data_IF_157602919214
#
_entry.id   IF_157602919214
#
_cell.length_a   1.000
_cell.length_b   1.000
_cell.length_c   1.000
_cell.angle_alpha   90.00
_cell.angle_beta   90.00
_cell.angle_gamma   90.00
#
_symmetry.space_group_name_H-M   'P 1'
#
loop_
_entity.id
_entity.type
_entity.pdbx_description
1 polymer ?
#
# COMPACT_ATOMS: atom_id res chain seq x y z
N UNK A 1 -13.84 -16.19 3.14
CA UNK A 1 -12.93 -15.83 3.92
C UNK A 1 -11.74 -15.78 3.61
N UNK A 2 -11.20 -14.27 2.71
CA UNK A 2 -9.87 -14.17 1.91
C UNK A 2 -8.72 -14.67 2.53
N UNK A 3 -8.69 -14.29 4.32
CA UNK A 3 -7.15 -14.74 5.00
C UNK A 3 -7.70 -15.63 5.95
N UNK A 4 -6.57 -16.48 6.04
CA UNK A 4 -6.67 -17.90 6.54
C UNK A 4 -5.47 -17.90 7.84
N UNK A 5 -5.45 -18.44 9.07
CA UNK A 5 -4.19 -18.23 10.02
C UNK A 5 -4.24 -19.83 9.75
N UNK A 6 -3.25 -20.20 9.52
CA UNK A 6 -2.68 -21.63 9.70
C UNK A 6 -2.28 -22.01 10.79
N UNK A 7 -0.94 -21.39 11.28
CA UNK A 7 -0.18 -21.01 12.95
C UNK A 7 0.25 -20.44 13.33
N UNK A 8 0.26 -20.18 14.51
CA UNK A 8 0.59 -18.94 15.07
C UNK A 8 1.59 -19.25 16.71
N UNK A 9 2.60 -18.13 16.72
CA UNK A 9 3.69 -18.39 17.67
C UNK A 9 3.72 -17.32 18.66
N UNK A 10 3.38 -16.56 19.63
CA UNK A 10 2.61 -15.29 20.07
C UNK A 10 2.27 -14.60 19.66
N UNK A 11 2.74 -13.48 18.61
CA UNK A 11 2.13 -12.48 17.80
C UNK A 11 2.16 -13.16 16.53
N UNK A 12 3.73 -13.94 16.12
CA UNK A 12 3.61 -14.01 14.64
C UNK A 12 2.74 -15.16 14.38
N UNK A 13 2.22 -14.94 13.33
CA UNK A 13 1.20 -15.72 12.35
C UNK A 13 1.52 -16.22 11.22
N UNK A 14 1.57 -17.43 10.53
CA UNK A 14 1.31 -17.95 9.42
C UNK A 14 0.08 -18.09 8.60
N UNK A 15 -0.16 -17.27 7.24
CA UNK A 15 -1.48 -17.28 6.93
C UNK A 15 -1.16 -17.65 5.58
N UNK A 16 -2.84 -17.75 5.06
CA UNK A 16 -2.89 -17.90 3.58
C UNK A 16 -4.02 -16.96 2.99
N UNK A 17 -3.55 -15.93 2.33
CA UNK A 17 -4.29 -14.70 1.24
C UNK A 17 -4.86 -15.16 0.55
N UNK A 18 -5.80 -15.62 -0.40
CA UNK A 18 -6.67 -15.88 -0.99
C UNK A 18 -7.00 -14.99 -1.96
N UNK A 19 -6.36 -14.31 -2.92
CA UNK A 19 -6.56 -13.24 -4.26
C UNK A 19 -7.73 -13.90 -5.59
N UNK A 20 -7.54 -12.78 -6.02
CA UNK A 20 -8.73 -13.58 -7.96
C UNK A 20 -7.61 -14.33 -8.75
N UNK A 21 -5.92 -13.93 -7.83
CA UNK A 21 -5.17 -14.26 -9.28
C UNK A 21 -4.60 -15.75 -8.40
N UNK A 22 -4.32 -15.87 -7.48
CA UNK A 22 -3.67 -17.02 -6.64
C UNK A 22 -3.71 -17.27 -5.33
N UNK A 23 -3.18 -17.81 -4.64
CA UNK A 23 -2.97 -17.63 -2.77
C UNK A 23 -1.87 -17.64 -2.54
N UNK A 24 -1.52 -16.50 -1.56
CA UNK A 24 -0.12 -16.11 -1.00
C UNK A 24 0.05 -16.76 0.32
N UNK A 25 1.44 -17.37 0.44
CA UNK A 25 1.42 -17.98 2.12
C UNK A 25 2.15 -16.74 2.67
N UNK A 26 1.64 -16.23 4.21
CA UNK A 26 1.88 -15.22 4.81
C UNK A 26 2.94 -15.89 5.97
N UNK A 27 4.17 -14.97 6.71
CA UNK A 27 4.93 -14.17 5.91
C UNK A 27 5.27 -14.00 4.70
N UNK A 28 4.91 -13.07 3.99
CA UNK A 28 6.22 -12.90 2.46
C UNK A 28 6.76 -11.51 1.94
N UNK A 29 7.78 -11.49 2.02
CA UNK A 29 8.24 -9.99 0.66
C UNK A 29 7.86 -9.83 -0.63
N UNK A 30 7.34 -8.90 -0.70
CA UNK A 30 7.10 -8.23 -2.40
C UNK A 30 8.26 -7.65 -3.12
N UNK A 31 8.65 -8.23 -3.91
CA UNK A 31 9.53 -7.55 -5.05
C UNK A 31 9.06 -6.52 -5.27
N UNK A 32 9.36 -5.69 -5.57
CA UNK A 32 9.13 -4.18 -6.14
C UNK A 32 9.31 -4.28 -7.99
N UNK A 33 7.92 -3.91 -8.51
CA UNK A 33 8.20 -4.29 -9.91
C UNK A 33 7.49 -2.71 -10.21
N UNK A 34 8.21 -1.45 -10.07
CA UNK A 34 7.74 0.16 -10.50
C UNK A 34 7.51 0.05 -11.64
N UNK A 35 8.33 -0.04 -12.70
CA UNK A 35 7.15 0.18 -14.48
C UNK A 35 6.88 -1.26 -14.54
N UNK A 36 6.17 -2.07 -14.09
CA UNK A 36 5.25 -3.58 -14.50
C UNK A 36 6.90 -4.55 -14.47
N UNK A 37 8.16 -4.17 -13.87
CA UNK A 37 9.10 -5.17 -14.35
C UNK A 37 9.94 -4.63 -12.44
N UNK A 38 10.13 -5.95 -12.21
CA UNK A 38 11.51 -6.08 -11.33
C UNK A 38 12.47 -6.10 -11.63
N UNK A 39 13.15 -5.20 -11.17
CA UNK A 39 14.68 -4.77 -11.78
C UNK A 39 15.40 -6.11 -11.73
N UNK A 40 16.00 -5.96 -13.13
CA UNK A 40 17.08 -7.84 -13.10
C UNK A 40 16.94 -8.52 -12.51
N UNK A 41 15.72 -8.83 -13.17
CA UNK A 41 14.82 -10.31 -12.64
C UNK A 41 13.57 -10.37 -14.24
N UNK A 42 13.39 -11.87 -14.52
CA UNK A 42 12.14 -11.78 -15.16
C UNK A 42 11.17 -12.34 -14.94
N UNK A 43 9.85 -12.30 -15.33
CA UNK A 43 8.93 -13.57 -14.35
C UNK A 43 8.94 -14.68 -14.10
N UNK A 44 10.09 -15.36 -14.89
CA UNK A 44 9.94 -16.92 -14.37
C UNK A 44 11.43 -16.51 -13.64
N UNK A 45 12.06 -16.01 -13.53
CA UNK A 45 13.49 -16.05 -12.27
C UNK A 45 12.42 -15.97 -11.13
N UNK A 46 11.60 -14.54 -11.34
CA UNK A 46 10.60 -14.97 -9.95
C UNK A 46 9.70 -16.28 -9.23
N UNK A 47 9.14 -16.43 -10.56
CA UNK A 47 8.69 -18.14 -10.41
C UNK A 47 9.55 -19.10 -9.72
N UNK A 48 10.77 -19.17 -10.21
CA UNK A 48 11.77 -20.15 -9.87
C UNK A 48 11.98 -19.97 -8.27
N UNK A 49 12.27 -18.32 -7.92
CA UNK A 49 12.33 -18.37 -6.85
C UNK A 49 11.49 -18.63 -5.51
N UNK A 50 10.09 -18.41 -6.21
CA UNK A 50 9.13 -19.05 -5.23
C UNK A 50 8.41 -17.61 -5.18
N UNK A 51 8.21 -16.76 -5.23
CA UNK A 51 7.39 -15.42 -5.46
C UNK A 51 6.15 -15.72 -5.61
N UNK A 52 5.06 -15.51 -4.85
CA UNK A 52 3.51 -15.27 -4.96
C UNK A 52 3.14 -13.83 -5.26
N UNK A 53 3.73 -13.03 -5.39
CA UNK A 53 3.37 -11.35 -5.11
C UNK A 53 4.18 -10.50 -5.53
N UNK A 54 3.66 -9.62 -6.34
CA UNK A 54 4.61 -8.40 -6.93
C UNK A 54 4.28 -6.93 -6.26
N UNK A 55 4.95 -6.27 -5.88
CA UNK A 55 4.52 -5.15 -5.48
C UNK A 55 4.35 -3.69 -6.94
N UNK A 56 3.18 -3.50 -7.66
CA UNK A 56 3.26 -2.37 -8.54
C UNK A 56 3.23 -1.08 -8.27
N UNK A 57 3.80 0.03 -9.06
CA UNK A 57 3.15 1.31 -9.14
C UNK A 57 2.74 2.18 -9.62
N UNK A 58 1.77 2.35 -8.86
CA UNK A 58 0.07 3.18 -9.63
C UNK A 58 0.79 3.96 -10.01
N UNK A 59 1.26 5.42 -9.21
CA UNK A 59 1.63 6.35 -9.67
C UNK A 59 2.38 6.28 -10.99
N UNK A 60 3.72 5.45 -11.05
CA UNK A 60 4.63 5.58 -12.14
C UNK A 60 3.85 4.93 -13.73
N UNK A 61 3.02 4.02 -12.86
CA UNK A 61 2.36 3.07 -14.10
C UNK A 61 1.21 3.67 -15.22
N UNK A 62 1.05 4.94 -14.51
CA UNK A 62 -0.51 5.76 -14.87
C UNK A 62 0.52 6.97 -15.73
N UNK A 63 1.72 7.08 -15.33
CA UNK A 63 2.95 8.29 -16.16
C UNK A 63 3.56 7.22 -17.30
N UNK A 64 3.44 6.46 -17.05
CA UNK A 64 4.44 5.72 -17.90
C UNK A 64 4.62 4.12 -17.87
N UNK A 65 3.68 3.32 -18.87
CA UNK A 65 3.61 3.38 -20.26
C UNK A 65 2.37 4.21 -20.30
N UNK A 66 1.24 4.22 -19.26
CA UNK A 66 0.33 5.03 -19.05
C UNK A 66 -1.58 3.96 -19.09
N UNK A 67 -2.41 4.16 -18.54
CA UNK A 67 -3.39 3.33 -18.32
C UNK A 67 -3.85 2.48 -19.37
N UNK A 68 -4.20 3.28 -20.46
CA UNK A 68 -4.47 3.06 -21.83
C UNK A 68 -3.87 2.24 -22.48
N UNK A 69 -2.43 2.41 -23.04
CA UNK A 69 -1.18 0.94 -23.01
C UNK A 69 -1.98 -0.22 -21.79
N UNK A 70 -2.02 -0.02 -20.60
CA UNK A 70 -1.84 -1.45 -19.67
C UNK A 70 -3.47 -2.15 -20.18
N UNK A 71 -4.61 -1.06 -20.24
CA UNK A 71 -5.73 -1.39 -20.58
C UNK A 71 -5.75 -2.69 -22.10
N UNK A 72 -5.63 -2.02 -22.97
CA UNK A 72 -5.05 -2.39 -24.01
C UNK A 72 -4.43 -4.59 -24.08
N UNK A 73 -3.30 -4.26 -23.04
CA UNK A 73 -3.19 -5.51 -22.71
C UNK A 73 -4.37 -6.37 -21.74
N UNK A 74 -5.08 -5.83 -21.20
CA UNK A 74 -6.22 -6.27 -20.65
C UNK A 74 -5.83 -6.22 -19.01
N UNK A 75 -4.89 -5.56 -18.64
CA UNK A 75 -4.46 -5.53 -17.46
C UNK A 75 -2.57 -5.48 -16.96
N UNK A 76 -2.28 -5.24 -15.47
CA UNK A 76 -1.12 -5.20 -15.32
C UNK A 76 -0.35 -6.43 -15.42
N UNK A 77 -1.06 -7.68 -14.92
CA UNK A 77 -0.47 -9.23 -15.14
C UNK A 77 -0.04 -9.43 -16.71
N UNK A 78 -0.79 -9.44 -17.47
CA UNK A 78 -0.28 -9.49 -19.33
C UNK A 78 0.36 -8.50 -19.30
N UNK A 79 0.46 -7.41 -19.25
CA UNK A 79 1.22 -6.33 -19.31
C UNK A 79 2.64 -6.93 -18.89
N UNK A 80 2.74 -7.45 -17.86
CA UNK A 80 4.51 -8.06 -16.91
C UNK A 80 4.73 -9.02 -17.22
N UNK A 81 3.66 -10.21 -17.74
CA UNK A 81 3.89 -11.41 -17.90
C UNK A 81 4.04 -12.42 -16.56
N UNK A 82 3.33 -11.38 -15.84
CA UNK A 82 2.77 -12.44 -14.42
C UNK A 82 1.93 -12.89 -14.32
N UNK A 83 1.68 -13.84 -13.47
CA UNK A 83 0.39 -14.29 -13.69
C UNK A 83 -0.11 -14.71 -12.02
N UNK A 84 0.58 -14.77 -10.68
CA UNK A 84 0.51 -14.62 -9.69
C UNK A 84 -0.43 -12.83 -9.07
N UNK A 85 -0.15 -13.13 -7.61
CA UNK A 85 -0.57 -11.97 -7.21
C UNK A 85 0.01 -10.92 -7.77
N UNK A 86 -0.65 -9.58 -7.51
CA UNK A 86 -0.28 -7.82 -7.66
C UNK A 86 -1.10 -7.28 -6.76
N UNK A 87 -0.27 -6.29 -5.79
CA UNK A 87 -0.38 -5.06 -5.45
C UNK A 87 -0.15 -4.05 -5.61
N UNK A 88 -1.03 -3.24 -5.72
CA UNK A 88 -0.40 -1.74 -6.78
C UNK A 88 -0.66 -1.20 -4.75
N UNK A 89 0.37 0.06 -5.06
CA UNK A 89 0.31 1.28 -3.65
C UNK A 89 -0.81 2.13 -4.65
N UNK A 90 -0.96 2.79 -3.76
CA UNK A 90 -2.07 4.20 -3.88
C UNK A 90 -1.63 5.78 -4.75
N UNK A 91 -0.27 5.44 -4.47
CA UNK A 91 0.50 6.83 -5.52
C UNK A 91 1.07 7.70 -4.60
N UNK A 92 0.22 8.07 -3.29
CA UNK A 92 0.80 8.72 -2.25
C UNK A 92 1.83 8.79 -1.80
N UNK A 93 2.70 8.12 -1.73
CA UNK A 93 3.94 8.10 -1.25
C UNK A 93 5.07 9.33 -2.49
N UNK A 94 4.87 8.33 -3.58
CA UNK A 94 5.44 8.95 -4.79
C UNK A 94 5.14 10.25 -4.99
N UNK A 95 3.48 10.68 -5.18
CA UNK A 95 3.21 11.84 -4.61
C UNK A 95 4.16 12.95 -3.56
N UNK A 96 4.14 12.22 -2.32
CA UNK A 96 4.44 12.86 -1.50
C UNK A 96 6.10 13.77 -1.60
N UNK A 97 6.99 12.69 -2.31
CA UNK A 97 8.30 12.56 -2.92
C UNK A 97 8.18 13.74 -3.58
N UNK A 98 7.79 14.52 -4.29
CA UNK A 98 7.72 15.64 -5.43
C UNK A 98 7.81 16.57 -4.59
N UNK A 99 7.87 16.90 -2.97
CA UNK A 99 7.84 18.20 -2.57
C UNK A 99 7.35 19.30 -2.58
N UNK A 100 8.03 20.07 -3.09
CA UNK A 100 7.11 21.01 -3.30
C UNK A 100 6.28 21.38 -4.74
N UNK A 101 6.40 20.85 -5.58
CA UNK A 101 6.16 20.41 -6.23
C UNK A 101 4.01 20.24 -6.59
N UNK A 102 3.85 20.07 -5.13
CA UNK A 102 2.75 19.20 -5.18
C UNK A 102 1.73 20.47 -4.43
N UNK A 103 0.21 20.06 -4.22
CA UNK A 103 -0.36 20.92 -3.37
C UNK A 103 -1.90 19.87 -3.13
N UNK A 104 -1.48 19.62 -1.41
CA UNK A 104 -2.99 18.73 -1.00
C UNK A 104 -3.62 19.64 -0.38
N UNK A 105 -4.89 19.12 -0.65
CA UNK A 105 -6.36 19.78 0.00
C UNK A 105 -7.07 18.65 0.52
N UNK A 106 -8.40 19.16 0.75
CA UNK A 106 -9.35 17.82 0.69
C UNK A 106 -9.94 16.92 0.07
N UNK A 107 -10.03 17.55 -1.36
CA UNK A 107 -10.75 17.10 -2.72
C UNK A 107 -9.38 15.64 -3.33
N UNK A 108 -7.93 16.10 -3.10
CA UNK A 108 -7.19 15.75 -3.19
C UNK A 108 -5.76 16.45 -3.57
N UNK A 109 -4.79 15.89 -4.53
CA UNK A 109 -3.27 15.89 -4.82
C UNK A 109 -3.31 16.89 -6.26
N UNK A 110 -2.92 18.22 -6.05
CA UNK A 110 -2.90 18.99 -7.68
C UNK A 110 -1.18 18.76 -7.43
N UNK A 111 -0.57 17.83 -8.48
CA UNK A 111 1.27 18.56 -8.69
C UNK A 111 1.65 18.37 -9.99
N UNK A 112 2.86 18.56 -10.10
CA UNK A 112 3.15 18.30 -11.72
C UNK A 112 3.74 17.43 -11.91
N UNK A 113 3.75 16.64 -13.21
CA UNK A 113 4.24 14.99 -13.92
C UNK A 113 6.11 15.59 -13.80
N UNK A 114 6.89 14.55 -13.32
CA UNK A 114 8.12 14.72 -13.41
C UNK A 114 8.27 14.02 -14.34
N UNK A 115 7.63 13.89 -15.35
CA UNK A 115 8.32 13.44 -16.85
C UNK A 115 8.01 14.50 -17.83
N UNK A 116 7.13 15.44 -17.77
CA UNK A 116 6.31 16.13 -18.74
C UNK A 116 6.39 17.77 -18.03
N UNK A 117 5.97 17.80 -17.03
CA UNK A 117 5.83 19.15 -16.19
C UNK A 117 4.21 19.56 -16.11
N UNK A 118 3.53 18.60 -16.89
CA UNK A 118 2.05 18.78 -16.99
C UNK A 118 0.94 18.70 -15.44
N UNK A 119 0.71 19.73 -15.40
CA UNK A 119 -0.43 19.63 -13.72
C UNK A 119 -1.38 18.14 -13.64
N UNK A 120 -1.32 17.75 -12.82
CA UNK A 120 -2.28 16.37 -12.72
C UNK A 120 -2.99 16.53 -11.38
N UNK A 121 -4.07 16.35 -11.21
CA UNK A 121 -4.45 16.17 -10.04
C UNK A 121 -4.95 14.82 -9.69
N UNK A 122 -4.69 14.23 -8.68
CA UNK A 122 -5.46 12.92 -8.14
C UNK A 122 -6.05 13.22 -6.83
N UNK A 123 -7.43 12.60 -7.10
CA UNK A 123 -8.14 12.08 -5.78
C UNK A 123 -8.59 11.20 -5.45
N UNK A 124 -8.62 10.75 -4.52
CA UNK A 124 -9.07 9.04 -3.39
C UNK A 124 -9.41 8.22 -4.74
N UNK A 125 -10.36 8.66 -5.19
CA UNK A 125 -11.48 8.06 -6.18
C UNK A 125 -10.68 7.95 -7.48
N UNK A 126 -9.76 8.69 -8.40
CA UNK A 126 -9.17 8.62 -9.28
C UNK A 126 -8.02 7.43 -9.18
N UNK A 127 -7.59 7.55 -7.98
CA UNK A 127 -6.14 6.67 -7.15
C UNK A 127 -6.68 5.36 -7.11
N UNK A 128 -7.99 4.75 -6.70
CA UNK A 128 -8.69 3.70 -6.93
C UNK A 128 -9.18 3.22 -8.38
N UNK A 129 -9.42 4.11 -9.35
CA UNK A 129 -9.66 3.95 -10.22
C UNK A 129 -8.21 3.63 -11.62
N UNK A 130 -7.51 4.39 -11.11
CA UNK A 130 -6.11 3.76 -11.41
C UNK A 130 -5.89 2.47 -11.15
N UNK A 131 -5.78 1.72 -9.66
CA UNK A 131 -5.24 0.50 -9.50
C UNK A 131 -6.37 -0.70 -10.35
N UNK A 132 -7.67 -0.30 -10.13
CA UNK A 132 -8.64 -0.75 -10.79
C UNK A 132 -8.67 -0.68 -12.42
N UNK A 133 -8.05 -0.11 -13.27
CA UNK A 133 -7.43 -0.08 -14.44
C UNK A 133 -6.55 -0.62 -14.41
N UNK A 134 -5.28 -0.45 -13.50
CA UNK A 134 -4.47 -1.99 -13.50
C UNK A 134 -4.49 -3.18 -13.28
N UNK A 135 -6.18 -3.70 -12.86
CA UNK A 135 -6.86 -4.85 -12.08
C UNK A 135 -5.36 -5.87 -11.25
N UNK A 136 -4.96 -5.03 -10.72
CA UNK A 136 -4.32 -5.30 -9.42
C UNK A 136 -5.22 -6.47 -8.31
N UNK A 137 -4.68 -7.55 -8.10
CA UNK A 137 -5.03 -8.16 -7.01
C UNK A 137 -5.82 -6.91 -5.58
N UNK A 138 -4.92 -6.32 -5.34
CA UNK A 138 -4.88 -5.79 -3.53
C UNK A 138 -4.46 -4.30 -3.99
N UNK A 139 -5.90 -3.30 -3.61
CA UNK A 139 -5.56 -1.88 -3.82
C UNK A 139 -5.31 -1.34 -2.64
N UNK A 140 -4.50 -0.56 -2.34
CA UNK A 140 -3.96 0.49 -1.50
C UNK A 140 -5.34 1.82 -1.01
N UNK A 141 -5.40 2.12 -0.07
CA UNK A 141 -6.95 3.28 -0.10
C UNK A 141 -5.45 4.29 -0.17
N UNK A 142 -6.22 5.90 -0.73
CA UNK A 142 -5.36 6.81 -1.15
C UNK A 142 -4.98 7.71 0.29
N UNK A 143 -3.53 7.89 0.83
CA UNK A 143 -3.24 8.39 1.45
C UNK A 143 -2.48 9.55 1.97
N UNK A 144 -2.16 10.58 2.75
CA UNK A 144 -1.10 11.21 2.70
C UNK A 144 0.12 10.80 3.61
N UNK A 145 1.24 10.42 3.11
CA UNK A 145 2.46 10.71 4.33
C UNK A 145 3.09 12.31 4.83
N UNK A 146 3.41 12.26 5.75
CA UNK A 146 4.04 13.10 6.52
C UNK A 146 5.48 12.75 5.97
N UNK A 147 6.22 14.00 6.00
CA UNK A 147 8.08 13.94 6.46
C UNK A 147 8.24 13.48 7.60
N UNK A 148 9.61 13.27 8.26
CA UNK A 148 10.29 12.72 9.29
C UNK A 148 11.02 13.95 9.63
N UNK A 149 11.66 14.08 10.58
CA UNK A 149 10.59 14.48 12.04
C UNK A 149 8.79 15.36 11.30
N UNK A 150 7.92 15.20 11.62
CA UNK A 150 7.29 15.99 11.77
C UNK A 150 6.59 15.98 13.15
N UNK A 151 5.93 17.26 13.70
CA UNK A 151 5.17 17.72 15.16
C UNK A 151 3.93 17.06 15.06
N UNK A 152 3.62 16.88 16.32
CA UNK A 152 1.86 16.34 16.83
C UNK A 152 1.14 16.84 15.79
N UNK A 153 1.09 18.14 15.74
CA UNK A 153 -0.44 18.60 14.60
C UNK A 153 -0.47 18.52 13.48
N UNK A 154 1.32 18.78 12.70
CA UNK A 154 1.24 18.11 11.60
C UNK A 154 0.69 16.74 11.18
N UNK A 155 1.17 15.58 11.79
CA UNK A 155 1.11 14.44 11.83
C UNK A 155 -0.26 14.14 12.00
N UNK A 156 -1.47 14.77 13.13
CA UNK A 156 -2.52 14.66 13.55
C UNK A 156 -3.56 15.34 11.98
N UNK A 157 -3.27 16.18 11.65
CA UNK A 157 -3.57 17.08 11.04
C UNK A 157 -3.43 16.06 9.18
N UNK A 158 -2.93 15.23 9.11
CA UNK A 158 -1.91 14.31 8.22
C UNK A 158 -2.85 13.38 8.11
N UNK A 159 -3.05 12.43 9.47
CA UNK A 159 -3.92 11.45 9.65
C UNK A 159 -5.29 11.84 9.35
N UNK A 160 -5.80 12.28 9.95
CA UNK A 160 -7.06 13.11 9.60
C UNK A 160 -7.69 13.24 8.43
N UNK A 161 -6.59 13.50 7.40
CA UNK A 161 -7.14 13.88 6.16
C UNK A 161 -6.94 12.50 5.33
N UNK A 162 -6.05 11.24 6.01
CA UNK A 162 -5.84 10.00 5.27
C UNK A 162 -6.95 9.55 5.51
N UNK A 163 -7.86 9.45 6.73
CA UNK A 163 -8.92 8.78 7.80
C UNK A 163 -10.13 9.32 6.09
N UNK A 164 -10.07 10.54 5.82
CA UNK A 164 -11.32 10.88 5.34
C UNK A 164 -11.21 10.55 3.42
N UNK A 165 -9.82 10.47 2.95
CA UNK A 165 -9.61 9.63 2.12
C UNK A 165 -9.96 8.52 1.95
N UNK A 166 -9.32 7.50 3.08
CA UNK A 166 -9.77 6.34 3.09
C UNK A 166 -11.81 5.74 3.43
N UNK A 167 -12.24 6.94 4.10
CA UNK A 167 -13.44 6.39 3.59
C UNK A 167 -14.05 6.82 1.94
N UNK A 168 -13.36 7.75 1.30
CA UNK A 168 -13.77 8.17 -0.03
C UNK A 168 -13.81 6.74 -0.94
N UNK A 169 -12.08 6.36 -0.65
CA UNK A 169 -11.84 5.17 -1.03
C UNK A 169 -12.26 3.77 -1.04
N UNK A 170 -12.63 3.34 0.04
CA UNK A 170 -13.83 2.27 0.40
C UNK A 170 -15.14 2.81 -0.07
N UNK A 171 -16.16 3.85 -0.34
CA UNK A 171 -17.10 4.39 -1.12
C UNK A 171 -17.13 3.70 -2.39
N UNK A 172 -15.75 4.35 -3.03
CA UNK A 172 -15.64 4.63 -4.58
C UNK A 172 -15.20 2.81 -4.54
N UNK A 173 -14.58 1.85 -4.04
CA UNK A 173 -14.04 0.62 -4.23
C UNK A 173 -15.31 -0.27 -4.26
N UNK A 174 -16.35 0.00 -3.02
CA UNK A 174 -17.19 -0.95 -2.79
C UNK A 174 -18.45 -0.64 -4.27
N UNK A 175 -18.61 0.77 -4.62
CA UNK A 175 -19.52 0.72 -6.24
C UNK A 175 -18.97 0.05 -7.37
N UNK A 176 -17.54 -0.23 -7.23
CA UNK A 176 -16.69 -1.04 -8.40
C UNK A 176 -15.65 -1.91 -8.63
N UNK A 177 -15.92 -2.73 -6.89
CA UNK A 177 -15.36 -3.75 -6.97
C UNK A 177 -15.79 -4.54 -8.01
N UNK A 178 -14.25 -5.65 -8.42
CA UNK A 178 -14.56 -6.97 -8.90
C UNK A 178 -13.73 -8.25 -8.65
N UNK A 179 -13.73 -8.68 -7.35
CA UNK A 179 -13.07 -9.33 -7.03
C UNK A 179 -11.78 -9.10 -6.46
N UNK A 180 -11.42 -8.11 -6.15
CA UNK A 180 -9.99 -7.27 -6.05
C UNK A 180 -10.69 -7.02 -4.22
N UNK A 181 -9.29 -6.83 -3.32
CA UNK A 181 -8.73 -6.52 -1.94
C UNK A 181 -8.47 -4.93 -1.96
N UNK A 182 -8.98 -4.26 -0.62
CA UNK A 182 -9.09 -3.03 -0.29
C UNK A 182 -8.39 -2.81 0.85
N UNK A 183 -7.02 -2.40 0.96
CA UNK A 183 -6.53 -2.24 2.15
C UNK A 183 -6.41 -0.92 2.35
N UNK A 184 -6.48 -0.39 3.65
CA UNK A 184 -6.31 0.94 4.69
C UNK A 184 -4.67 1.38 4.99
N UNK A 185 -4.69 2.34 4.92
CA UNK A 185 -3.50 2.54 5.75
C UNK A 185 -3.43 3.53 6.64
N UNK A 186 -2.27 3.03 7.97
CA UNK A 186 -2.69 3.55 8.84
C UNK A 186 -1.79 4.70 8.87
N UNK A 187 -1.72 5.42 9.69
CA UNK A 187 -0.93 6.95 9.44
C UNK A 187 -0.59 7.46 11.02
N UNK A 188 0.17 8.71 11.21
CA UNK A 188 0.26 9.17 12.17
C UNK A 188 1.77 9.59 12.96
N UNK A 189 2.84 9.31 11.85
CA UNK A 189 4.20 9.97 12.07
C UNK A 189 4.65 8.89 13.07
N UNK A 190 5.66 9.60 14.09
CA UNK A 190 6.44 8.79 14.99
C UNK A 190 5.36 8.82 16.30
N UNK A 191 3.92 9.21 16.35
CA UNK A 191 3.06 9.44 17.30
C UNK A 191 2.65 8.60 17.86
N UNK A 192 2.55 7.87 18.85
CA UNK A 192 2.06 6.62 19.78
C UNK A 192 0.23 6.34 19.75
N UNK A 193 0.09 7.96 20.43
CA UNK A 193 -1.66 8.21 20.60
C UNK A 193 -2.05 7.97 18.59
N UNK A 194 -1.54 9.26 18.08
CA UNK A 194 -2.05 8.70 16.64
C UNK A 194 -2.26 7.72 16.01
N UNK A 195 -1.03 6.81 16.34
CA UNK A 195 -0.77 5.69 15.47
C UNK A 195 -2.18 4.73 15.82
N UNK A 196 -2.46 4.72 17.33
CA UNK A 196 -3.54 4.01 17.60
C UNK A 196 -4.75 4.26 17.09
N UNK A 197 -5.03 5.96 17.25
CA UNK A 197 -6.35 6.25 16.75
C UNK A 197 -6.52 5.99 15.26
N UNK A 198 -5.65 5.90 14.34
CA UNK A 198 -5.55 5.61 13.46
C UNK A 198 -5.88 4.33 12.66
N UNK A 199 -5.21 3.26 13.87
CA UNK A 199 -5.56 1.78 13.57
C UNK A 199 -6.73 1.52 13.87
N UNK A 200 -7.74 2.18 15.54
CA UNK A 200 -8.88 2.13 15.59
C UNK A 200 -9.79 2.22 14.29
N UNK A 201 -9.82 3.38 13.87
CA UNK A 201 -10.33 4.35 12.71
C UNK A 201 -10.36 3.41 11.52
N UNK A 202 -9.18 2.47 11.05
CA UNK A 202 -8.99 2.23 10.14
C UNK A 202 -9.65 0.43 10.05
N UNK A 203 -9.85 -0.39 11.41
CA UNK A 203 -10.10 -1.01 11.82
C UNK A 203 -11.74 -1.22 11.77
N UNK A 204 -12.38 -0.15 11.79
CA UNK A 204 -14.01 -0.13 11.96
C UNK A 204 -14.47 0.31 10.53
N UNK A 205 -13.52 0.67 9.22
CA UNK A 205 -13.92 0.35 7.87
C UNK A 205 -14.01 -0.69 7.27
N UNK A 206 -15.04 -0.85 6.52
CA UNK A 206 -15.09 -2.17 5.40
C UNK A 206 -13.65 -2.52 4.38
N UNK A 207 -12.72 -3.13 5.06
CA UNK A 207 -11.54 -3.12 3.85
C UNK A 207 -11.10 -4.26 4.48
N UNK A 208 -10.50 -4.72 3.59
CA UNK A 208 -9.75 -6.28 3.66
C UNK A 208 -8.71 -6.65 4.28
N UNK A 209 -8.05 -5.57 4.25
CA UNK A 209 -6.60 -5.65 5.24
C UNK A 209 -6.27 -4.66 5.71
N UNK A 210 -5.38 -4.71 6.44
CA UNK A 210 -4.43 -3.28 6.89
C UNK A 210 -3.05 -3.28 7.27
N UNK A 211 -2.56 -1.82 6.27
CA UNK A 211 -1.28 -1.65 6.13
C UNK A 211 -0.79 -0.48 7.18
N UNK A 212 -0.11 -0.65 7.38
CA UNK A 212 1.21 0.49 8.10
C UNK A 212 2.23 1.20 7.87
N UNK A 213 2.15 2.69 7.49
CA UNK A 213 2.50 3.47 6.13
C UNK A 213 3.10 4.60 6.95
N UNK A 214 3.83 5.67 6.23
CA UNK A 214 4.42 6.62 6.85
C UNK A 214 5.87 5.86 7.90
N UNK A 215 6.10 4.62 7.42
CA UNK A 215 7.84 4.28 8.25
C UNK A 215 8.50 4.34 7.07
N UNK A 216 10.14 4.25 7.90
CA UNK A 216 11.10 4.07 6.37
C UNK A 216 10.94 5.59 5.82
N UNK A 217 10.62 6.62 6.34
CA UNK A 217 10.51 8.15 5.51
C UNK A 217 11.84 8.97 6.55
N UNK A 218 12.64 8.32 7.04
CA UNK A 218 14.13 9.26 7.55
C UNK A 218 14.07 8.73 9.00
N UNK A 219 13.09 8.11 9.59
CA UNK A 219 13.18 7.83 11.03
C UNK A 219 14.13 7.18 11.26
N UNK A 220 14.61 6.71 12.72
CA UNK A 220 15.66 6.22 12.99
C UNK A 220 15.23 4.61 13.66
N UNK A 221 15.95 3.56 13.16
CA UNK A 221 15.08 1.96 13.27
C UNK A 221 14.50 1.42 14.81
N UNK A 222 15.14 2.32 15.59
CA UNK A 222 14.61 1.99 17.01
C UNK A 222 13.50 2.89 17.25
N UNK A 223 13.15 4.16 16.59
CA UNK A 223 11.38 4.30 16.48
C UNK A 223 10.72 3.77 15.54
N UNK A 224 11.00 3.51 14.67
CA UNK A 224 10.01 2.31 13.55
C UNK A 224 9.82 1.00 14.42
N UNK A 225 11.17 0.72 15.13
CA UNK A 225 10.81 -0.64 15.71
C UNK A 225 9.48 -0.42 17.02
N UNK A 226 10.12 0.52 17.47
CA UNK A 226 8.83 0.93 18.85
C UNK A 226 7.58 0.82 18.53
N UNK A 227 6.92 1.57 16.98
CA UNK A 227 5.92 2.08 16.51
C UNK A 227 5.28 0.59 16.53
N UNK A 228 5.88 -0.44 15.70
CA UNK A 228 5.69 -1.90 15.28
C UNK A 228 4.88 -2.33 16.57
N UNK A 229 5.83 -2.65 17.23
CA UNK A 229 5.49 -3.39 18.70
C UNK A 229 4.36 -2.73 19.42
N UNK A 230 4.28 -1.14 19.48
CA UNK A 230 3.18 -0.96 19.84
C UNK A 230 1.73 -1.61 19.30
N UNK A 231 1.76 -1.36 17.68
CA UNK A 231 0.78 -1.60 16.87
C UNK A 231 0.22 -2.81 16.58
N UNK A 232 1.32 -3.77 17.23
CA UNK A 232 1.41 -5.44 16.23
C UNK A 232 0.41 -5.84 17.21
N UNK A 233 0.12 -5.83 18.61
CA UNK A 233 -1.08 -6.14 19.31
C UNK A 233 -2.36 -5.79 19.14
N UNK A 234 -2.75 -5.30 18.75
CA UNK A 234 -3.73 -4.09 18.42
C UNK A 234 -4.40 -4.53 16.95
N UNK A 235 -3.78 -4.67 16.43
CA UNK A 235 -3.95 -5.25 14.71
C UNK A 235 -4.82 -6.43 14.55
N UNK A 236 -5.82 -6.36 13.89
CA UNK A 236 -6.99 -7.49 13.97
C UNK A 236 -6.69 -8.52 13.29
N UNK A 237 -6.68 -9.79 14.07
CA UNK A 237 -6.48 -11.05 14.07
C UNK A 237 -6.66 -11.70 12.67
N UNK A 238 -7.95 -11.47 12.38
CA UNK A 238 -8.47 -11.78 11.16
C UNK A 238 -8.48 -11.46 9.68
N UNK A 239 -7.02 -10.09 9.42
CA UNK A 239 -6.70 -9.70 8.35
C UNK A 239 -5.57 -9.79 7.86
N UNK A 240 -5.17 -9.46 6.85
CA UNK A 240 -3.62 -9.22 6.64
C UNK A 240 -2.90 -8.23 6.71
N UNK A 241 -1.93 -8.25 7.27
CA UNK A 241 -1.12 -7.01 7.41
C UNK A 241 -0.17 -6.82 6.78
N UNK A 242 0.45 -5.36 6.20
CA UNK A 242 1.30 -5.18 5.50
C UNK A 242 2.15 -4.08 6.14
N UNK A 243 3.35 -4.47 6.37
CA UNK A 243 4.16 -3.33 6.94
C UNK A 243 4.82 -2.73 5.31
N UNK A 244 4.77 -1.27 4.85
CA UNK A 244 5.22 -0.29 3.88
C UNK A 244 6.34 0.12 4.25
N UNK A 245 7.18 0.11 3.32
CA UNK A 245 9.15 0.50 3.38
C UNK A 245 9.86 -0.62 4.19
N UNK A 246 9.50 -1.43 4.41
CA UNK A 246 10.09 -2.61 5.13
C UNK A 246 10.79 -3.25 4.04
N UNK A 247 11.64 -4.31 4.40
CA UNK A 247 12.19 -5.19 3.27
C UNK A 247 13.56 -5.40 3.16
N UNK A 248 14.44 -5.24 4.37
CA UNK A 248 15.78 -5.72 4.75
C UNK A 248 15.50 -7.37 5.56
N UNK A 249 17.05 -7.83 5.43
CA UNK A 249 16.42 -9.09 5.79
C UNK A 249 16.57 -9.22 7.42
N UNK A 250 17.15 -8.54 8.16
CA UNK A 250 16.84 -7.81 9.38
C UNK A 250 15.94 -7.54 9.62
N UNK A 251 15.25 -6.71 9.11
CA UNK A 251 13.88 -5.97 9.41
C UNK A 251 12.76 -7.06 9.20
N UNK A 252 12.51 -8.47 7.64
CA UNK A 252 11.78 -9.44 7.72
C UNK A 252 11.75 -10.14 9.24
N UNK A 253 12.74 -10.44 9.85
CA UNK A 253 12.85 -11.33 11.54
C UNK A 253 12.03 -9.95 12.31
N UNK A 254 12.81 -9.35 12.19
CA UNK A 254 12.02 -8.42 13.56
C UNK A 254 10.36 -7.86 13.19
N UNK A 255 10.10 -8.05 12.30
CA UNK A 255 8.29 -7.88 11.79
C UNK A 255 7.73 -8.90 11.96
N UNK A 256 8.79 -10.37 12.20
CA UNK A 256 7.68 -11.85 12.42
C UNK A 256 7.82 -11.96 13.85
N UNK A 257 8.81 -11.30 14.25
CA UNK A 257 8.73 -11.43 16.35
C UNK A 257 7.98 -10.67 17.15
#
# INVERSE_FOLDING_TARGET
MTFKIIASSGYARRGELKTKSSTIQTPVFMPVGTYGTVKGLTPDQLHDIGFEIILGNAFHLNERPGLDVIREFGGLHKFMGWNKSILTDSGGFQIWSLNELRKISEKGVEFKSPLNGSKIFMSPEDSIQTQLTLNSDIIMAFDECTDYPSTYEVAENSMNLTHRWAKRSVNYFHENKNGHLLFGIVQGGMHEELRKESLDFMTKLDLDGIALGGLSVGEPKEEKTKILKILAPLLPKDKPHYVMGVGTPEELVEGVR
#
